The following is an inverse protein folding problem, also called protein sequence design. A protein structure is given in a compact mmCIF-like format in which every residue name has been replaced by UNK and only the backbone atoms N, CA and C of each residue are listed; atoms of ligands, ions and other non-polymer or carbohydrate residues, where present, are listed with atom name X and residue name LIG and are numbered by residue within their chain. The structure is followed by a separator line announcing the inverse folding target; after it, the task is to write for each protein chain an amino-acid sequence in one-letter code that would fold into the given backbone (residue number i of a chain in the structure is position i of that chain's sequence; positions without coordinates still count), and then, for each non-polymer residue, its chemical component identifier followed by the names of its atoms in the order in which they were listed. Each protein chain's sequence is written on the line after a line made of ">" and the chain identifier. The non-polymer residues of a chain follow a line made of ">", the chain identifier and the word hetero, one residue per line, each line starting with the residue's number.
data_IF_426800794013
#
_entry.id   IF_426800794013
#
_cell.length_a   1.000
_cell.length_b   1.000
_cell.length_c   1.000
_cell.angle_alpha   90.00
_cell.angle_beta   90.00
_cell.angle_gamma   90.00
#
_symmetry.space_group_name_H-M   'P 1'
#
loop_
_entity.id
_entity.type
_entity.pdbx_description
1 polymer ?
#
# COMPACT_ATOMS: atom_id res chain seq x y z
N UNK A 1 28.36 -15.63 1.41
CA UNK A 1 28.71 -15.90 2.29
C UNK A 1 27.46 -16.14 3.30
N UNK A 2 27.35 -17.28 3.02
CA UNK A 2 25.93 -18.02 3.82
C UNK A 2 26.40 -19.19 5.01
N UNK A 3 27.62 -19.27 4.70
CA UNK A 3 28.52 -20.94 5.60
C UNK A 3 28.73 -20.05 6.99
N UNK A 4 28.53 -19.01 7.25
CA UNK A 4 29.03 -18.42 8.52
C UNK A 4 28.36 -18.58 10.02
N UNK A 5 27.05 -18.16 10.05
CA UNK A 5 26.30 -18.17 11.10
C UNK A 5 25.75 -19.46 11.65
N UNK A 6 25.89 -20.59 10.88
CA UNK A 6 25.62 -22.23 11.18
C UNK A 6 26.15 -22.44 11.85
N UNK A 7 27.40 -21.87 12.26
CA UNK A 7 28.43 -23.17 13.07
C UNK A 7 28.54 -22.12 14.96
N UNK A 8 28.62 -21.04 14.81
CA UNK A 8 29.17 -20.80 16.16
C UNK A 8 27.65 -19.69 17.17
N UNK A 9 26.78 -19.54 16.74
CA UNK A 9 25.42 -19.03 17.81
C UNK A 9 24.09 -19.94 18.17
N UNK A 10 23.90 -21.56 17.73
CA UNK A 10 23.25 -22.10 18.12
C UNK A 10 21.49 -21.93 18.18
N UNK A 11 21.35 -20.91 17.06
CA UNK A 11 19.94 -20.58 16.63
C UNK A 11 19.39 -21.30 15.93
N UNK A 12 18.63 -22.45 16.66
CA UNK A 12 17.61 -23.02 15.79
C UNK A 12 16.92 -22.88 14.89
N UNK A 13 16.50 -20.84 14.96
CA UNK A 13 15.76 -20.29 14.01
C UNK A 13 15.55 -20.31 12.40
N UNK A 14 17.04 -20.83 12.24
CA UNK A 14 17.60 -20.65 10.35
C UNK A 14 17.29 -22.54 10.15
N UNK A 15 16.63 -23.29 10.91
CA UNK A 15 16.14 -24.74 10.71
C UNK A 15 14.80 -24.18 9.91
N UNK A 16 13.92 -23.70 10.37
CA UNK A 16 12.81 -23.39 9.39
C UNK A 16 12.85 -23.01 7.96
N UNK A 17 13.79 -21.62 7.72
CA UNK A 17 14.13 -21.20 6.05
C UNK A 17 14.91 -22.61 5.24
N UNK A 18 15.16 -23.47 5.61
CA UNK A 18 16.34 -24.24 5.16
C UNK A 18 14.85 -25.96 4.87
N UNK A 19 14.07 -26.08 5.51
CA UNK A 19 12.47 -26.93 5.74
C UNK A 19 11.61 -26.55 4.99
N UNK A 20 10.95 -25.11 5.08
CA UNK A 20 10.95 -24.25 3.93
C UNK A 20 10.89 -24.69 2.49
N UNK A 21 12.52 -24.58 2.28
CA UNK A 21 12.93 -24.52 1.18
C UNK A 21 13.03 -25.98 0.42
N UNK A 22 12.94 -27.03 1.67
CA UNK A 22 12.90 -27.87 1.08
C UNK A 22 11.83 -28.58 0.27
N UNK A 23 10.53 -28.24 1.42
CA UNK A 23 9.29 -28.10 0.84
C UNK A 23 8.80 -27.90 -0.33
N UNK A 24 9.73 -26.42 -1.05
CA UNK A 24 9.24 -26.07 -1.77
C UNK A 24 10.20 -26.61 -3.08
N UNK A 25 11.06 -27.79 -2.92
CA UNK A 25 11.30 -28.81 -3.84
C UNK A 25 10.48 -29.37 -4.27
N UNK A 26 9.50 -30.15 -3.12
CA UNK A 26 8.83 -30.71 -3.51
C UNK A 26 7.61 -30.82 -4.41
N UNK A 27 7.67 -29.39 -5.22
CA UNK A 27 6.65 -28.70 -6.01
C UNK A 27 7.10 -29.80 -7.45
N UNK A 28 8.20 -30.44 -7.17
CA UNK A 28 8.04 -31.08 -8.45
C UNK A 28 7.97 -32.61 -8.55
N UNK A 29 7.92 -32.97 -7.66
CA UNK A 29 7.21 -34.44 -7.27
C UNK A 29 5.09 -34.15 -7.69
N UNK A 30 4.33 -34.83 -8.49
CA UNK A 30 3.19 -34.39 -8.22
C UNK A 30 1.92 -35.07 -7.26
N UNK A 31 2.54 -36.32 -6.39
CA UNK A 31 1.99 -36.60 -5.49
C UNK A 31 2.18 -35.29 -3.74
N UNK A 32 3.61 -35.08 -3.62
CA UNK A 32 3.60 -34.10 -2.58
C UNK A 32 3.43 -32.50 -3.09
N UNK A 33 2.70 -32.09 -3.82
CA UNK A 33 2.80 -30.73 -4.14
C UNK A 33 2.37 -30.27 -3.37
N UNK A 34 1.13 -30.67 -2.75
CA UNK A 34 0.52 -29.77 -1.25
C UNK A 34 1.36 -29.18 -0.33
N UNK A 35 2.82 -29.95 -0.20
CA UNK A 35 3.75 -29.21 0.88
C UNK A 35 4.22 -28.62 0.29
N UNK A 36 4.53 -27.80 -0.82
CA UNK A 36 5.07 -26.79 -1.37
C UNK A 36 4.14 -25.44 -1.13
N UNK A 37 2.67 -25.49 -0.97
CA UNK A 37 1.79 -24.43 -0.64
C UNK A 37 1.71 -23.51 0.27
N UNK A 38 2.67 -24.24 1.69
CA UNK A 38 3.02 -23.77 2.88
C UNK A 38 4.05 -22.75 3.08
N UNK A 39 5.49 -22.82 2.06
CA UNK A 39 6.05 -21.94 1.84
C UNK A 39 5.84 -20.86 0.88
N UNK A 40 4.68 -20.69 -0.06
CA UNK A 40 4.20 -19.61 -0.87
C UNK A 40 3.23 -19.05 -0.10
N UNK A 41 2.25 -19.85 0.90
CA UNK A 41 1.73 -19.22 2.07
C UNK A 41 1.91 -17.58 2.70
N UNK A 42 3.86 -18.61 2.97
CA UNK A 42 4.49 -17.45 4.12
C UNK A 42 5.37 -16.54 3.25
N UNK A 43 5.51 -16.73 2.05
CA UNK A 43 6.01 -15.74 1.32
C UNK A 43 4.85 -14.68 1.22
N UNK A 44 3.42 -15.16 0.63
CA UNK A 44 2.24 -14.20 0.23
C UNK A 44 2.60 -13.43 1.69
N UNK A 45 2.29 -14.33 2.74
CA UNK A 45 1.34 -13.69 4.11
C UNK A 45 3.09 -12.56 4.73
N UNK A 46 4.05 -13.31 4.53
CA UNK A 46 5.01 -11.99 4.56
C UNK A 46 4.82 -10.70 3.70
N UNK A 47 4.74 -10.37 2.35
CA UNK A 47 4.21 -9.50 1.36
C UNK A 47 3.08 -8.87 2.26
N UNK A 48 2.04 -9.72 2.12
CA UNK A 48 0.72 -9.06 2.59
C UNK A 48 0.91 -8.39 4.11
N UNK A 49 1.41 -9.29 5.15
CA UNK A 49 2.17 -8.29 6.27
C UNK A 49 2.62 -7.06 5.85
N UNK A 50 4.27 -7.44 5.43
CA UNK A 50 4.56 -6.12 4.94
C UNK A 50 3.85 -4.80 4.21
N UNK A 51 2.99 -5.04 3.61
CA UNK A 51 2.34 -4.37 3.31
C UNK A 51 1.13 -3.61 3.88
N UNK A 52 0.45 -4.40 4.76
CA UNK A 52 -0.25 -3.77 5.48
C UNK A 52 0.78 -3.31 6.61
N UNK A 53 1.56 -3.49 7.13
CA UNK A 53 2.74 -2.67 8.33
C UNK A 53 2.91 -1.54 7.83
N UNK A 54 3.44 -1.20 5.87
CA UNK A 54 3.69 -0.10 5.24
C UNK A 54 2.62 0.38 5.16
N UNK A 55 1.92 0.43 4.81
CA UNK A 55 0.19 1.22 4.68
C UNK A 55 0.29 1.90 5.85
N UNK A 56 0.13 1.06 7.13
CA UNK A 56 -0.36 1.36 8.91
C UNK A 56 0.68 2.55 9.20
N UNK A 57 1.85 1.85 9.07
CA UNK A 57 2.62 2.72 9.60
C UNK A 57 3.48 3.99 8.88
N UNK A 58 3.23 4.09 7.49
CA UNK A 58 3.49 5.19 6.71
C UNK A 58 2.52 5.85 6.57
N UNK A 59 1.05 5.95 6.44
CA UNK A 59 0.07 6.12 6.14
C UNK A 59 -0.46 7.26 7.64
N UNK A 60 -1.36 6.13 8.57
CA UNK A 60 -1.52 6.66 9.78
C UNK A 60 -1.08 7.11 10.61
N UNK A 61 0.09 6.96 10.56
CA UNK A 61 1.25 7.28 11.87
C UNK A 61 2.08 9.01 11.55
N UNK A 62 1.89 8.83 10.02
CA UNK A 62 2.28 10.18 9.52
C UNK A 62 1.53 11.19 9.41
N UNK A 63 0.09 10.90 9.19
CA UNK A 63 -0.94 11.23 8.91
C UNK A 63 -1.19 12.22 10.14
N UNK A 64 -1.31 10.99 11.46
CA UNK A 64 -1.77 11.55 12.53
C UNK A 64 -0.33 12.53 13.40
N UNK A 65 0.93 12.55 12.86
CA UNK A 65 2.14 13.27 12.94
C UNK A 65 1.71 14.78 12.44
N UNK A 66 1.62 15.00 11.08
CA UNK A 66 1.22 15.81 10.28
C UNK A 66 0.02 16.59 10.92
N UNK A 67 -0.96 16.41 11.66
CA UNK A 67 -2.05 17.04 12.61
C UNK A 67 -1.23 17.48 13.88
N UNK A 68 0.05 17.22 14.39
CA UNK A 68 0.14 18.12 15.38
C UNK A 68 1.67 19.29 15.07
N UNK A 69 1.34 19.43 14.29
CA UNK A 69 2.40 20.84 13.01
C UNK A 69 1.90 22.10 14.17
N UNK A 70 2.75 22.63 14.30
CA UNK A 70 2.69 24.28 14.98
C UNK A 70 1.96 24.91 14.04
N UNK A 71 0.73 25.58 14.78
CA UNK A 71 -0.67 26.28 13.82
C UNK A 71 0.19 27.73 13.45
N UNK A 72 1.53 27.59 12.94
CA UNK A 72 1.90 28.98 12.61
C UNK A 72 1.43 29.52 11.21
N UNK A 73 1.39 28.52 10.37
CA UNK A 73 1.07 28.86 9.25
C UNK A 73 -0.29 28.47 8.81
N UNK A 74 -0.44 29.32 7.57
CA UNK A 74 -2.16 29.65 7.05
C UNK A 74 -2.45 27.85 6.78
N UNK A 75 -1.25 27.20 5.89
CA UNK A 75 -1.24 25.94 5.33
C UNK A 75 -1.53 25.13 6.33
N UNK A 76 -0.67 25.09 7.42
CA UNK A 76 -0.74 23.82 8.46
C UNK A 76 -2.26 23.94 9.20
N UNK A 77 -3.09 25.33 9.36
CA UNK A 77 -4.26 25.81 9.75
C UNK A 77 -5.42 25.02 8.94
N UNK A 78 -5.31 25.39 7.92
CA UNK A 78 -6.29 24.83 7.11
C UNK A 78 -6.10 22.95 7.07
N UNK A 79 -4.83 22.54 6.80
CA UNK A 79 -4.46 20.99 7.00
C UNK A 79 -5.60 20.43 7.89
N UNK A 80 -5.32 21.14 9.54
CA UNK A 80 -5.68 20.67 10.84
C UNK A 80 -7.57 20.27 10.91
N UNK A 81 -7.64 21.86 10.14
CA UNK A 81 -9.18 22.25 10.30
C UNK A 81 -9.73 21.35 9.25
N UNK A 82 -9.31 20.81 8.01
CA UNK A 82 -9.97 20.13 6.91
C UNK A 82 -9.66 18.81 7.48
N UNK A 83 -8.91 18.06 8.51
CA UNK A 83 -9.38 16.73 8.67
C UNK A 83 -10.04 16.88 10.01
N UNK A 84 -10.15 17.90 11.04
CA UNK A 84 -11.37 18.31 11.88
C UNK A 84 -12.86 18.16 11.18
N UNK A 85 -13.25 18.62 9.88
CA UNK A 85 -13.96 19.03 9.05
C UNK A 85 -14.64 17.41 8.79
N UNK A 86 -13.27 16.63 7.99
CA UNK A 86 -13.45 15.21 7.43
C UNK A 86 -13.99 14.50 8.87
N UNK A 87 -13.33 14.34 10.13
CA UNK A 87 -13.66 13.43 11.42
C UNK A 87 -14.98 13.79 11.20
N UNK A 88 -15.46 14.96 11.63
CA UNK A 88 -16.86 15.71 11.88
C UNK A 88 -17.64 14.70 11.06
N UNK A 89 -17.80 14.98 9.90
CA UNK A 89 -18.19 14.06 8.63
C UNK A 89 -18.42 12.72 8.91
N UNK A 90 -17.29 12.25 9.18
CA UNK A 90 -16.97 10.63 9.50
C UNK A 90 -17.64 10.08 10.60
N UNK A 91 -17.51 10.83 11.99
CA UNK A 91 -18.10 10.61 13.01
C UNK A 91 -19.67 10.72 13.30
N UNK A 92 -20.30 11.34 12.49
CA UNK A 92 -21.31 12.31 12.10
C UNK A 92 -21.89 11.27 11.32
N UNK A 93 -22.03 10.20 10.71
CA UNK A 93 -22.31 9.93 9.84
C UNK A 93 -24.05 9.24 9.60
N UNK A 94 -24.68 9.56 10.99
CA UNK A 94 -25.90 9.34 11.08
C UNK A 94 -26.52 10.96 11.69
N UNK A 95 -27.82 11.26 10.86
CA UNK A 95 -28.78 12.16 10.87
C UNK A 95 -28.36 13.34 11.53
N UNK A 96 -27.78 14.56 11.39
CA UNK A 96 -27.62 15.41 12.10
C UNK A 96 -28.83 16.69 11.51
N UNK A 97 -29.25 17.59 12.06
CA UNK A 97 -30.05 18.39 11.56
C UNK A 97 -29.61 19.75 12.12
N UNK A 98 -28.53 20.73 11.47
CA UNK A 98 -28.46 21.68 12.38
C UNK A 98 -27.29 22.50 11.62
N UNK A 99 -26.30 23.37 12.37
CA UNK A 99 -25.06 24.12 11.81
C UNK A 99 -24.04 22.90 11.69
N UNK A 100 -23.66 22.41 12.51
CA UNK A 100 -22.66 21.23 11.98
C UNK A 100 -23.04 20.48 10.51
N UNK A 101 -24.35 20.38 10.00
CA UNK A 101 -24.35 20.26 9.27
C UNK A 101 -23.72 20.91 7.81
N UNK A 102 -23.25 21.95 7.67
CA UNK A 102 -22.27 23.02 6.73
C UNK A 102 -20.81 22.42 7.16
N UNK A 103 -20.93 22.64 8.28
CA UNK A 103 -19.09 22.22 8.53
C UNK A 103 -18.65 20.43 7.76
N UNK A 104 -19.81 20.02 7.97
CA UNK A 104 -19.58 18.24 7.64
C UNK A 104 -20.04 18.36 6.21
N UNK A 105 -20.59 18.88 5.25
CA UNK A 105 -20.77 19.58 4.14
C UNK A 105 -19.33 20.05 3.69
N UNK A 106 -18.62 20.90 4.10
CA UNK A 106 -17.53 20.86 3.51
C UNK A 106 -16.78 19.68 3.37
N UNK A 107 -16.19 19.06 4.70
CA UNK A 107 -15.21 18.12 4.85
C UNK A 107 -16.20 17.07 3.78
N UNK A 108 -17.19 16.86 3.72
CA UNK A 108 -17.61 15.74 2.41
C UNK A 108 -16.89 16.33 1.18
N UNK A 109 -17.26 17.48 0.91
CA UNK A 109 -16.60 17.87 -0.45
C UNK A 109 -15.09 17.52 -0.24
N UNK A 110 -14.39 18.40 0.60
CA UNK A 110 -12.63 18.01 1.03
C UNK A 110 -12.76 16.35 0.47
N UNK A 111 -13.19 15.28 0.88
CA UNK A 111 -13.44 14.18 0.79
C UNK A 111 -13.47 13.64 -0.76
N UNK A 112 -14.57 14.47 -1.72
CA UNK A 112 -14.55 13.79 -2.95
C UNK A 112 -13.87 14.02 -3.65
N UNK A 113 -13.01 15.53 -3.54
CA UNK A 113 -11.99 15.58 -4.22
C UNK A 113 -10.54 14.90 -3.98
N UNK A 114 -10.44 14.63 -2.31
CA UNK A 114 -9.14 13.67 -2.36
C UNK A 114 -9.42 12.19 -2.83
N UNK A 115 -10.40 11.46 -3.06
CA UNK A 115 -11.10 10.58 -4.30
C UNK A 115 -10.94 10.77 -5.21
N UNK A 116 -11.31 11.57 -5.56
CA UNK A 116 -10.92 12.26 -7.25
C UNK A 116 -9.48 12.36 -7.53
N UNK A 117 -8.47 12.68 -6.89
CA UNK A 117 -7.51 12.74 -7.08
C UNK A 117 -6.55 11.38 -7.07
N UNK A 118 -7.15 10.30 -5.71
CA UNK A 118 -6.32 9.39 -5.50
C UNK A 118 -7.15 8.43 -6.74
N UNK A 119 -8.56 8.47 -7.34
CA UNK A 119 -8.48 7.54 -8.58
C UNK A 119 -8.03 7.68 -9.73
N UNK A 120 -7.55 9.14 -9.97
CA UNK A 120 -6.90 9.92 -10.92
C UNK A 120 -5.82 9.34 -11.26
N UNK A 121 -4.67 9.06 -9.98
CA UNK A 121 -3.01 8.54 -10.14
C UNK A 121 -3.56 7.14 -9.66
N UNK A 122 -4.08 6.20 -9.88
CA UNK A 122 -4.31 4.82 -10.29
C UNK A 122 -4.68 4.81 -12.30
N UNK A 123 -5.49 5.73 -12.70
CA UNK A 123 -5.66 5.65 -13.69
C UNK A 123 -4.75 6.40 -14.50
N UNK A 124 -3.84 6.91 -14.13
CA UNK A 124 -2.62 7.68 -14.69
C UNK A 124 -1.63 6.34 -15.12
N UNK A 125 -1.43 5.40 -13.30
CA UNK A 125 -0.57 4.63 -13.66
C UNK A 125 -0.80 3.76 -14.60
N UNK A 126 -2.36 3.13 -14.63
CA UNK A 126 -2.36 2.27 -15.86
C UNK A 126 -2.38 2.83 -17.16
N UNK A 127 -2.66 3.87 -17.36
CA UNK A 127 -1.94 4.79 -18.81
C UNK A 127 -1.06 4.75 -19.19
N UNK A 128 -0.06 5.09 -17.88
CA UNK A 128 1.13 4.98 -18.30
C UNK A 128 2.02 3.93 -18.78
N UNK A 129 1.50 2.54 -18.36
CA UNK A 129 1.73 0.79 -18.87
C UNK A 129 1.05 0.69 -20.06
N UNK A 130 0.10 1.69 -20.20
CA UNK A 130 -0.49 1.33 -21.86
C UNK A 130 -0.06 2.10 -22.93
N UNK A 131 0.57 3.21 -22.16
CA UNK A 131 1.68 3.89 -23.30
C UNK A 131 2.94 3.13 -23.33
N UNK A 132 3.41 2.55 -22.78
CA UNK A 132 4.70 1.93 -22.83
C UNK A 132 4.61 0.69 -23.16
N UNK A 133 3.41 0.00 -23.55
CA UNK A 133 3.01 -0.99 -24.27
C UNK A 133 2.73 -0.63 -25.74
N UNK A 134 2.24 0.63 -26.24
CA UNK A 134 2.03 0.98 -27.36
C UNK A 134 3.21 1.93 -27.96
N UNK A 135 4.36 2.49 -27.21
CA UNK A 135 5.97 2.54 -27.75
C UNK A 135 6.49 1.34 -27.94
N UNK A 136 6.66 0.20 -27.19
CA UNK A 136 6.90 -1.13 -27.46
C UNK A 136 6.75 -1.83 -29.00
N UNK A 137 5.24 -1.02 -29.58
CA UNK A 137 4.65 -1.93 -30.39
C UNK A 137 5.01 -0.99 -31.37
N UNK A 138 4.61 -0.29 -31.83
CA UNK A 138 4.51 1.01 -32.52
C UNK A 138 5.83 1.63 -33.25
N UNK A 139 6.82 1.62 -31.97
CA UNK A 139 8.12 1.93 -32.28
C UNK A 139 9.29 0.99 -32.57
N UNK A 140 9.48 0.02 -31.24
CA UNK A 140 10.33 -1.44 -31.67
C UNK A 140 9.72 -2.36 -32.67
N UNK A 141 8.38 -2.47 -32.80
CA UNK A 141 8.54 -3.69 -33.39
C UNK A 141 7.98 -3.05 -35.10
N UNK A 142 7.06 -1.95 -35.16
CA UNK A 142 6.71 -1.76 -36.32
C UNK A 142 7.15 -0.47 -37.05
N UNK A 143 8.43 0.30 -35.99
CA UNK A 143 9.33 1.38 -36.63
C UNK A 143 8.97 2.67 -37.13
N UNK A 144 7.40 2.34 -37.29
CA UNK A 144 6.80 4.46 -37.60
C UNK A 144 6.89 5.01 -36.96
N UNK A 145 7.40 5.12 -35.97
CA UNK A 145 7.72 6.23 -34.71
C UNK A 145 8.61 5.89 -33.91
N UNK A 146 10.03 6.45 -34.98
CA UNK A 146 11.39 6.67 -34.18
C UNK A 146 11.14 8.13 -33.47
N UNK A 147 11.03 8.01 -32.01
CA UNK A 147 11.56 8.81 -31.40
C UNK A 147 12.44 8.59 -30.03
#
# INVERSE_FOLDING_TARGET
>A
QAWDPLVVQGKLIYIIPIILGIMAYARFIKPISWLSRWPMALIAGAGAGSSIYGATNSSLVAQVKANLLPLNSFDNIFMVVGVLAVMVYFLFSRDQKGPVKHFASGGRMLLMVTFGVSFGNVIMGRISLLLGALQSIFGKWLGIISL
#
